data_IF_568846235383
#
_entry.id   IF_568846235383
#
_cell.length_a   1.000
_cell.length_b   1.000
_cell.length_c   1.000
_cell.angle_alpha   90.00
_cell.angle_beta   90.00
_cell.angle_gamma   90.00
#
_symmetry.space_group_name_H-M   'P 1'
#
loop_
_entity.id
_entity.type
_entity.pdbx_description
1 polymer ?
#
# COMPACT_ATOMS: atom_id res chain seq x y z
N UNK A 1 -22.31 21.90 8.12
CA UNK A 1 -21.84 21.54 6.89
C UNK A 1 -21.02 19.67 7.24
N UNK A 2 -21.30 19.57 5.91
CA UNK A 2 -21.31 17.42 5.87
C UNK A 2 -19.32 17.62 5.72
N UNK A 3 -18.84 16.90 6.26
CA UNK A 3 -17.31 16.52 5.99
C UNK A 3 -17.29 16.35 4.46
N UNK A 4 -16.25 16.58 4.25
CA UNK A 4 -15.91 15.81 2.21
C UNK A 4 -14.67 14.45 2.40
N UNK A 5 -15.49 13.56 2.93
CA UNK A 5 -14.32 12.54 3.29
C UNK A 5 -13.55 12.47 2.29
N UNK A 6 -12.07 12.37 2.17
CA UNK A 6 -11.07 11.92 1.51
C UNK A 6 -10.46 10.76 1.82
N UNK A 7 -9.17 10.26 1.20
CA UNK A 7 -8.11 9.48 1.34
C UNK A 7 -7.23 10.57 1.69
N UNK A 8 -6.59 10.25 3.14
CA UNK A 8 -4.91 10.91 3.47
C UNK A 8 -4.33 10.59 2.82
N UNK A 9 -3.44 11.95 2.54
CA UNK A 9 -2.43 11.78 2.01
C UNK A 9 -1.35 10.81 2.35
N UNK A 10 -1.24 9.63 1.93
CA UNK A 10 -0.23 8.48 1.70
C UNK A 10 1.03 8.60 1.31
N UNK A 11 2.08 7.88 1.70
CA UNK A 11 3.63 7.85 0.82
C UNK A 11 2.80 6.86 0.40
N UNK A 12 3.49 6.71 -0.97
CA UNK A 12 3.12 5.16 -2.03
C UNK A 12 3.81 3.74 -1.29
N UNK A 13 4.07 3.96 -0.29
CA UNK A 13 4.97 2.49 0.40
C UNK A 13 4.43 2.47 1.52
N UNK A 14 3.38 2.50 1.79
CA UNK A 14 2.24 2.50 3.06
C UNK A 14 1.64 1.06 3.03
N UNK A 15 1.44 -0.18 4.30
CA UNK A 15 2.93 -0.38 4.92
C UNK A 15 2.49 -2.05 4.73
N UNK A 16 3.08 -2.98 4.94
CA UNK A 16 2.89 -4.54 4.72
C UNK A 16 2.74 -4.97 5.40
N UNK A 17 2.60 -4.67 7.00
CA UNK A 17 2.47 -5.16 8.27
C UNK A 17 1.45 -4.62 9.35
N UNK A 18 0.71 -3.41 8.47
CA UNK A 18 -0.39 -2.71 9.47
C UNK A 18 -1.43 -3.72 9.09
N UNK A 19 -2.48 -3.86 10.62
CA UNK A 19 -3.41 -4.33 9.68
C UNK A 19 -4.62 -3.89 9.29
N UNK A 20 -5.40 -4.74 8.84
CA UNK A 20 -5.95 -4.31 7.62
C UNK A 20 -7.15 -3.57 7.86
N UNK A 21 -7.54 -3.09 9.41
CA UNK A 21 -8.00 -2.18 9.81
C UNK A 21 -8.30 -1.01 9.89
N UNK A 22 -6.44 -0.37 9.47
CA UNK A 22 -5.81 0.36 8.95
C UNK A 22 -6.87 1.56 7.83
N UNK A 23 -7.08 0.51 6.65
CA UNK A 23 -7.11 1.33 5.46
C UNK A 23 -8.90 2.58 5.73
N UNK A 24 -9.70 1.91 7.14
CA UNK A 24 -10.64 3.01 7.57
C UNK A 24 -10.44 4.33 8.07
N UNK A 25 -9.26 4.35 8.66
CA UNK A 25 -8.73 5.43 9.65
C UNK A 25 -7.76 6.22 8.32
N UNK A 26 -7.61 5.88 7.17
CA UNK A 26 -6.78 6.71 6.03
C UNK A 26 -7.98 7.17 5.60
N UNK A 27 -9.66 7.47 5.55
CA UNK A 27 -10.27 8.23 4.96
C UNK A 27 -10.67 9.01 6.03
N UNK A 28 -10.59 10.23 5.77
CA UNK A 28 -10.76 11.33 6.55
C UNK A 28 -11.37 12.51 6.01
N UNK A 29 -11.93 13.69 7.34
CA UNK A 29 -12.19 14.54 6.86
C UNK A 29 -12.06 15.73 5.91
N UNK A 30 -10.70 15.33 6.51
CA UNK A 30 -9.21 16.66 5.61
C UNK A 30 -7.93 16.15 6.45
N UNK A 31 -6.88 16.95 5.98
CA UNK A 31 -5.26 16.59 6.73
C UNK A 31 -5.59 17.53 7.75
N UNK A 32 -6.29 18.43 7.94
CA UNK A 32 -6.46 19.18 9.60
C UNK A 32 -7.09 18.22 10.51
N UNK A 33 -6.92 18.72 11.75
CA UNK A 33 -7.52 17.76 12.85
C UNK A 33 -8.95 17.89 13.02
N UNK A 34 -9.29 17.14 13.56
CA UNK A 34 -10.81 16.71 13.36
C UNK A 34 -11.47 15.88 14.80
N UNK A 35 -12.67 15.83 15.11
CA UNK A 35 -13.06 15.15 16.07
C UNK A 35 -13.24 14.24 15.37
N UNK A 36 -12.93 12.72 16.97
CA UNK A 36 -12.73 11.35 16.67
C UNK A 36 -14.28 10.78 16.22
N UNK A 37 -15.23 11.14 16.20
CA UNK A 37 -16.94 11.34 16.71
C UNK A 37 -17.21 11.88 14.75
N UNK A 38 -15.94 12.14 14.30
CA UNK A 38 -16.65 12.81 12.32
C UNK A 38 -16.71 11.23 12.10
N UNK A 39 -15.73 9.58 12.76
CA UNK A 39 -15.70 8.66 11.87
C UNK A 39 -17.02 7.79 12.66
N UNK A 40 -17.43 8.03 13.38
CA UNK A 40 -18.84 6.83 14.28
C UNK A 40 -19.62 6.04 13.25
N UNK A 41 -19.41 7.00 11.82
CA UNK A 41 -20.87 6.63 10.95
C UNK A 41 -20.29 5.66 9.75
N UNK A 42 -18.30 5.47 9.91
CA UNK A 42 -17.93 5.26 9.00
C UNK A 42 -16.73 3.92 9.49
N UNK A 43 -16.46 4.54 10.66
CA UNK A 43 -15.52 3.01 11.23
C UNK A 43 -15.91 2.42 11.91
N UNK A 44 -15.46 1.19 12.05
CA UNK A 44 -16.51 0.18 12.94
C UNK A 44 -15.32 0.09 13.89
N UNK A 45 -15.12 0.96 15.06
CA UNK A 45 -14.56 0.90 16.11
C UNK A 45 -14.39 -0.21 16.83
N UNK A 46 -15.62 -0.94 17.19
CA UNK A 46 -15.19 -2.55 17.84
C UNK A 46 -14.81 -3.23 16.84
N UNK A 47 -14.86 -3.70 15.73
CA UNK A 47 -14.70 -4.27 14.66
C UNK A 47 -12.95 -4.83 15.41
N UNK A 48 -12.96 -6.15 14.39
CA UNK A 48 -11.27 -6.66 14.82
C UNK A 48 -10.25 -5.84 13.62
N UNK A 49 -9.16 -5.55 14.13
CA UNK A 49 -8.18 -4.68 13.55
C UNK A 49 -7.44 -5.67 12.55
N UNK A 50 -7.84 -7.22 12.47
CA UNK A 50 -6.77 -8.09 11.48
C UNK A 50 -7.58 -8.95 10.79
N UNK A 51 -7.63 -8.71 9.79
CA UNK A 51 -8.95 -9.63 8.60
C UNK A 51 -8.32 -10.92 9.01
N UNK A 52 -9.15 -11.93 8.40
CA UNK A 52 -9.70 -13.06 8.86
C UNK A 52 -9.46 -13.63 6.89
N UNK A 53 -8.59 -14.14 6.77
CA UNK A 53 -8.77 -14.67 5.26
C UNK A 53 -9.54 -15.51 4.85
N UNK A 54 -10.74 -15.96 5.94
CA UNK A 54 -11.53 -16.77 5.65
C UNK A 54 -11.48 -18.22 5.64
N UNK A 55 -12.15 -19.21 5.74
CA UNK A 55 -11.77 -20.82 5.57
C UNK A 55 -11.06 -21.21 4.29
N UNK A 56 -10.31 -21.91 4.44
CA UNK A 56 -10.01 -22.88 3.16
C UNK A 56 -10.58 -23.18 2.25
N UNK A 57 -11.99 -24.06 2.46
CA UNK A 57 -13.30 -24.51 1.85
C UNK A 57 -13.48 -23.31 0.88
N UNK A 58 -13.67 -22.32 1.24
CA UNK A 58 -14.21 -20.98 0.56
C UNK A 58 -13.05 -20.95 -0.57
N UNK A 59 -11.91 -20.70 -0.04
CA UNK A 59 -10.65 -20.28 -1.48
C UNK A 59 -11.08 -21.67 -2.89
N UNK A 60 -10.93 -22.84 -1.90
CA UNK A 60 -10.86 -23.80 -2.46
C UNK A 60 -12.68 -23.55 -3.75
N UNK A 61 -13.52 -23.93 -2.67
CA UNK A 61 -14.79 -23.22 -3.52
C UNK A 61 -14.89 -22.24 -4.41
N UNK A 62 -14.36 -21.35 -4.52
CA UNK A 62 -14.13 -20.21 -5.26
C UNK A 62 -12.94 -20.52 -6.74
N UNK A 63 -11.74 -20.99 -6.48
CA UNK A 63 -10.89 -22.09 -7.57
C UNK A 63 -11.81 -22.88 -8.51
N UNK A 64 -12.40 -24.05 -8.08
CA UNK A 64 -13.25 -25.15 -8.85
C UNK A 64 -14.39 -24.17 -9.70
N UNK A 65 -15.46 -23.29 -8.33
CA UNK A 65 -16.21 -22.24 -9.76
C UNK A 65 -15.59 -21.85 -10.98
N UNK A 66 -13.71 -21.04 -10.86
CA UNK A 66 -13.45 -20.72 -12.14
C UNK A 66 -12.66 -21.75 -13.16
N UNK A 67 -12.73 -23.38 -13.39
CA UNK A 67 -12.44 -24.08 -14.20
C UNK A 67 -13.04 -25.47 -13.53
N UNK A 68 -13.43 -25.70 -15.14
CA UNK A 68 -14.20 -26.89 -15.29
C UNK A 68 -13.56 -28.11 -15.50
N UNK A 69 -13.46 -29.08 -15.13
CA UNK A 69 -12.87 -30.66 -15.74
C UNK A 69 -11.76 -31.13 -14.81
N UNK A 70 -10.83 -31.22 -15.69
CA UNK A 70 -9.35 -31.93 -15.36
C UNK A 70 -8.23 -30.88 -14.54
N UNK A 71 -8.85 -29.37 -14.58
CA UNK A 71 -8.26 -28.59 -14.03
C UNK A 71 -8.64 -27.86 -12.46
N UNK A 72 -9.54 -29.03 -12.39
CA UNK A 72 -9.84 -28.75 -10.36
C UNK A 72 -9.04 -29.40 -9.33
N UNK A 73 -8.97 -30.20 -9.89
CA UNK A 73 -7.92 -30.79 -8.92
C UNK A 73 -6.50 -30.02 -8.69
N UNK A 74 -5.95 -29.39 -9.77
CA UNK A 74 -5.02 -28.49 -10.07
C UNK A 74 -5.37 -27.06 -9.14
N UNK A 75 -6.24 -26.74 -9.92
CA UNK A 75 -7.17 -25.31 -9.16
C UNK A 75 -7.32 -25.67 -7.46
N UNK A 76 -7.57 -26.28 -7.27
CA UNK A 76 -7.82 -27.07 -5.72
C UNK A 76 -6.19 -26.91 -4.72
N UNK A 77 -5.43 -27.62 -5.50
CA UNK A 77 -4.49 -27.99 -4.76
C UNK A 77 -3.44 -26.12 -4.94
N UNK A 78 -3.59 -25.58 -5.61
CA UNK A 78 -2.96 -24.11 -6.02
C UNK A 78 -4.14 -23.49 -4.73
N UNK A 79 -5.10 -23.79 -4.89
CA UNK A 79 -6.01 -22.85 -3.62
C UNK A 79 -5.52 -23.25 -2.72
N UNK A 80 -4.66 -24.14 -2.10
CA UNK A 80 -4.93 -25.13 -0.76
C UNK A 80 -3.19 -23.87 -0.36
N UNK A 81 -1.99 -24.43 -1.51
CA UNK A 81 -1.17 -24.08 -1.58
C UNK A 81 -0.92 -22.05 -0.90
N UNK A 82 -2.07 -21.70 -1.97
CA UNK A 82 -1.94 -19.94 -1.96
C UNK A 82 -2.60 -19.52 -0.67
N UNK A 83 -4.04 -20.49 -0.14
CA UNK A 83 -4.02 -20.11 1.15
C UNK A 83 -2.88 -20.24 2.46
N UNK A 84 -2.02 -21.47 2.56
CA UNK A 84 -1.42 -21.60 3.42
C UNK A 84 -0.44 -21.03 3.66
N UNK A 85 -0.18 -20.08 2.29
CA UNK A 85 1.32 -19.09 2.35
C UNK A 85 0.01 -17.90 2.69
N UNK A 86 -0.74 -17.81 2.22
CA UNK A 86 -1.70 -16.14 2.99
C UNK A 86 -1.19 -16.22 4.17
N UNK A 87 -1.89 -17.58 4.97
CA UNK A 87 -1.89 -17.51 6.66
C UNK A 87 -0.27 -17.32 7.07
N UNK A 88 0.66 -17.97 6.10
CA UNK A 88 1.68 -17.75 7.00
C UNK A 88 2.30 -15.93 7.16
N UNK A 89 1.74 -15.72 5.34
CA UNK A 89 2.60 -14.34 5.39
C UNK A 89 1.61 -13.49 6.78
N UNK A 90 0.09 -13.47 6.58
CA UNK A 90 -0.24 -12.93 8.17
C UNK A 90 0.62 -13.13 9.30
N UNK A 91 0.43 -14.48 9.62
CA UNK A 91 1.01 -14.68 10.64
C UNK A 91 2.43 -13.66 11.40
N UNK A 92 3.34 -13.95 10.27
CA UNK A 92 4.29 -13.06 9.90
C UNK A 92 4.23 -11.76 10.09
N UNK A 93 3.03 -11.28 9.53
CA UNK A 93 2.88 -9.88 9.94
C UNK A 93 2.31 -9.56 11.76
N UNK A 94 1.42 -10.01 12.16
CA UNK A 94 0.92 -9.73 13.42
C UNK A 94 2.30 -10.10 14.39
N UNK A 95 2.82 -10.61 13.89
CA UNK A 95 4.10 -10.73 14.67
C UNK A 95 4.97 -10.15 14.99
N UNK A 96 5.45 -9.28 13.76
CA UNK A 96 6.11 -8.39 13.18
C UNK A 96 5.60 -7.01 13.82
N UNK A 97 4.22 -7.12 13.84
CA UNK A 97 3.19 -5.73 14.32
C UNK A 97 2.99 -5.44 15.74
N UNK A 98 3.11 -6.92 16.35
CA UNK A 98 3.33 -7.16 17.87
C UNK A 98 4.78 -7.20 18.36
N UNK A 99 5.66 -6.94 18.00
CA UNK A 99 7.12 -6.91 18.22
C UNK A 99 7.52 -5.17 18.23
N UNK A 100 6.69 -4.68 17.35
CA UNK A 100 6.82 -2.80 17.12
C UNK A 100 6.13 -2.60 18.18
N UNK A 101 4.68 -3.16 18.66
CA UNK A 101 3.79 -2.88 20.12
C UNK A 101 4.78 -3.13 21.38
N UNK A 102 5.47 -4.09 21.32
CA UNK A 102 6.36 -4.66 22.61
C UNK A 102 7.24 -3.53 23.05
N UNK A 103 8.14 -3.43 21.91
CA UNK A 103 9.35 -2.19 21.65
C UNK A 103 8.85 -0.45 21.89
N UNK A 104 7.70 -0.26 21.41
CA UNK A 104 7.01 1.19 21.76
C UNK A 104 6.19 0.80 23.55
N UNK A 105 5.60 -0.44 24.17
CA UNK A 105 5.29 -0.48 25.50
C UNK A 105 3.85 -0.10 25.06
N UNK A 106 3.22 -0.89 24.03
CA UNK A 106 1.99 -0.43 23.78
C UNK A 106 1.35 -2.12 23.40
N UNK A 107 0.48 -1.69 23.59
CA UNK A 107 -0.86 -3.73 23.83
C UNK A 107 -1.17 -3.74 22.15
N UNK A 108 -0.99 -5.00 21.72
CA UNK A 108 -1.11 -4.92 20.53
C UNK A 108 -2.95 -5.12 20.24
N UNK A 109 -3.04 -4.32 19.44
CA UNK A 109 -4.23 -4.16 18.98
C UNK A 109 -5.27 -4.97 18.23
N UNK A 110 -6.39 -5.44 19.22
CA UNK A 110 -7.56 -6.50 18.74
C UNK A 110 -8.67 -5.82 18.10
N UNK A 111 -9.00 -4.39 18.36
CA UNK A 111 -10.51 -3.40 17.74
C UNK A 111 -9.69 -2.34 16.51
N UNK A 112 -10.36 -1.75 15.67
CA UNK A 112 -10.04 -0.82 15.09
C UNK A 112 -9.62 0.31 16.06
N UNK A 113 -10.80 0.54 17.50
CA UNK A 113 -10.49 1.35 18.65
C UNK A 113 -9.21 1.90 18.79
N UNK A 114 -8.71 0.44 19.11
CA UNK A 114 -7.22 0.33 19.93
C UNK A 114 -6.28 0.45 18.84
N UNK A 115 -6.69 -0.17 17.72
CA UNK A 115 -5.51 0.54 16.22
C UNK A 115 -5.35 1.55 16.48
N UNK A 116 -6.00 2.87 16.42
CA UNK A 116 -6.33 4.12 16.62
C UNK A 116 -5.17 4.97 17.70
N UNK A 117 -5.09 3.86 18.85
CA UNK A 117 -4.76 4.29 20.02
C UNK A 117 -2.94 3.85 19.83
N UNK A 118 -2.66 2.38 19.04
CA UNK A 118 -1.27 2.32 18.63
C UNK A 118 -0.91 3.00 17.85
N UNK A 119 -1.55 3.21 16.96
CA UNK A 119 -0.76 4.30 15.58
C UNK A 119 -0.39 5.57 16.28
N UNK A 120 -1.19 6.00 17.22
CA UNK A 120 -1.14 7.07 17.85
C UNK A 120 0.30 7.50 18.88
N UNK A 121 0.77 6.20 19.32
CA UNK A 121 1.38 5.58 20.05
C UNK A 121 3.09 5.59 19.04
N UNK A 122 2.44 4.78 18.29
CA UNK A 122 4.13 5.45 17.24
C UNK A 122 4.02 6.49 16.13
N UNK A 123 3.09 7.50 16.45
CA UNK A 123 3.32 9.04 15.77
C UNK A 123 2.93 9.18 14.52
N UNK A 124 2.18 7.66 13.88
CA UNK A 124 1.19 8.36 12.63
C UNK A 124 -0.36 8.74 12.67
N UNK A 125 -0.91 8.51 14.41
CA UNK A 125 -1.75 10.15 14.33
C UNK A 125 -0.89 11.00 15.98
N UNK A 126 -1.91 11.94 15.90
CA UNK A 126 -1.93 12.87 17.28
C UNK A 126 -3.58 12.86 17.99
N UNK A 127 -3.34 12.51 19.21
CA UNK A 127 -4.76 12.82 19.84
C UNK A 127 -4.34 13.95 20.69
N UNK A 128 -4.82 14.59 21.09
CA UNK A 128 -5.41 15.56 21.73
C UNK A 128 -6.87 16.27 22.28
N UNK A 129 -6.90 15.93 23.80
CA UNK A 129 -7.85 16.15 24.55
C UNK A 129 -8.35 17.53 24.63
N UNK A 130 -8.97 18.37 24.99
CA UNK A 130 -9.44 19.32 24.79
C UNK A 130 -9.92 20.01 26.33
N UNK A 131 -9.45 19.08 27.07
CA UNK A 131 -9.62 19.04 28.54
C UNK A 131 -11.13 19.79 29.14
N UNK A 132 -12.01 19.53 28.30
CA UNK A 132 -13.12 19.70 28.92
C UNK A 132 -13.85 17.57 29.00
N UNK A 133 -13.24 17.43 29.96
CA UNK A 133 -13.83 16.63 30.65
C UNK A 133 -14.57 16.61 31.67
N UNK A 134 -15.76 16.99 30.87
CA UNK A 134 -17.23 17.25 31.73
C UNK A 134 -18.53 17.04 30.60
N UNK A 135 -18.91 16.12 31.34
CA UNK A 135 -20.13 14.91 30.72
C UNK A 135 -19.71 13.52 29.96
N UNK A 136 -18.59 12.69 29.73
CA UNK A 136 -18.69 11.47 29.99
C UNK A 136 -18.86 11.08 28.52
N UNK A 137 -17.92 11.92 27.48
CA UNK A 137 -18.07 11.17 26.37
C UNK A 137 -16.08 11.48 25.73
N UNK A 138 -15.37 11.10 25.91
CA UNK A 138 -13.93 10.72 25.41
C UNK A 138 -14.12 10.99 23.71
N UNK A 139 -13.99 12.29 23.46
CA UNK A 139 -13.78 12.42 21.94
C UNK A 139 -12.92 13.58 21.61
N UNK A 140 -11.91 12.62 21.42
CA UNK A 140 -10.14 13.65 21.16
C UNK A 140 -10.00 14.58 19.70
N UNK A 141 -9.33 15.32 19.76
CA UNK A 141 -9.24 15.49 18.50
C UNK A 141 -7.85 14.69 17.91
N UNK A 142 -8.03 14.46 16.49
CA UNK A 142 -7.61 13.67 15.96
C UNK A 142 -6.74 14.51 14.40
N UNK A 143 -5.56 14.46 14.94
CA UNK A 143 -4.83 15.10 13.52
C UNK A 143 -4.05 13.62 13.15
N UNK A 144 -4.29 13.52 11.66
CA UNK A 144 -3.24 12.40 10.83
C UNK A 144 -2.13 12.65 10.46
N UNK A 145 -1.18 11.97 10.61
CA UNK A 145 0.13 12.25 10.58
C UNK A 145 1.15 11.28 9.32
N UNK A 146 -0.26 10.75 8.22
CA UNK A 146 0.09 9.62 7.59
C UNK A 146 0.96 10.03 6.14
N UNK A 147 1.28 11.40 6.24
CA UNK A 147 2.90 11.70 5.46
C UNK A 147 3.72 11.56 6.01
N UNK A 148 4.00 11.27 6.81
CA UNK A 148 5.33 10.73 7.58
C UNK A 148 5.95 9.61 6.96
N UNK A 149 6.75 9.39 6.61
CA UNK A 149 7.86 8.24 6.33
C UNK A 149 7.88 6.77 7.14
N UNK A 150 6.81 6.03 7.34
CA UNK A 150 6.82 4.81 8.30
C UNK A 150 8.27 4.18 8.86
N UNK A 151 9.35 4.37 8.17
CA UNK A 151 10.91 4.25 8.46
C UNK A 151 11.36 5.28 9.06
N UNK A 152 10.46 6.29 9.79
CA UNK A 152 11.16 7.26 10.45
C UNK A 152 10.76 6.73 12.06
N UNK A 153 9.46 6.52 12.01
CA UNK A 153 8.12 6.34 12.89
C UNK A 153 8.22 5.10 13.64
N UNK A 154 8.13 4.04 12.62
CA UNK A 154 7.86 2.98 13.21
C UNK A 154 8.97 2.35 14.34
N UNK A 155 8.91 1.62 15.27
CA UNK A 155 10.27 0.99 15.92
C UNK A 155 10.55 -0.62 15.80
N UNK A 156 11.26 -0.08 14.22
CA UNK A 156 11.40 -1.35 13.72
C UNK A 156 13.00 -1.63 13.76
N UNK A 157 13.68 -2.33 14.13
CA UNK A 157 15.05 -2.90 13.98
C UNK A 157 16.25 -2.57 12.93
N UNK A 158 17.24 -1.93 12.73
CA UNK A 158 17.75 -1.79 11.76
C UNK A 158 17.93 -2.81 10.54
N UNK A 159 17.68 -4.02 10.70
CA UNK A 159 17.58 -5.18 9.83
C UNK A 159 16.35 -5.10 8.87
N UNK A 160 15.29 -5.11 9.93
CA UNK A 160 13.80 -4.33 9.27
C UNK A 160 13.76 -3.43 8.68
N UNK A 161 13.97 -2.44 9.13
CA UNK A 161 14.31 -1.02 8.23
C UNK A 161 14.63 -1.25 6.99
N UNK A 162 15.99 -1.75 6.92
CA UNK A 162 16.44 -2.25 5.38
C UNK A 162 15.81 -3.16 4.80
N UNK A 163 15.18 -3.80 5.41
CA UNK A 163 14.11 -4.90 4.72
C UNK A 163 13.05 -4.32 4.03
N UNK A 164 12.25 -3.23 4.89
CA UNK A 164 11.51 -2.50 4.31
C UNK A 164 11.57 -1.95 3.39
N UNK A 165 13.01 -0.90 3.27
CA UNK A 165 13.05 0.32 2.61
C UNK A 165 13.63 -0.66 1.32
N UNK A 166 14.33 -1.57 0.96
CA UNK A 166 14.01 -2.51 0.15
C UNK A 166 12.94 -2.62 -0.86
N UNK A 167 12.14 -3.59 -0.11
CA UNK A 167 11.14 -3.50 -1.03
C UNK A 167 9.95 -2.30 -0.84
N UNK A 168 10.13 -1.24 -0.16
CA UNK A 168 9.20 0.07 -0.90
C UNK A 168 9.85 0.29 -1.86
N UNK A 169 11.67 0.46 -2.53
CA UNK A 169 11.87 0.82 -3.77
C UNK A 169 11.48 -0.50 -4.65
N UNK A 170 10.76 -1.67 -4.61
CA UNK A 170 10.70 -2.72 -5.30
C UNK A 170 9.13 -2.10 -5.85
N UNK A 171 8.14 -1.71 -4.54
CA UNK A 171 6.97 -1.35 -4.87
C UNK A 171 6.63 0.28 -5.33
N UNK A 172 7.99 1.01 -5.46
CA UNK A 172 8.35 2.30 -5.77
C UNK A 172 8.29 2.00 -7.31
N UNK A 173 9.14 0.99 -7.97
CA UNK A 173 9.63 0.48 -9.02
C UNK A 173 7.92 0.08 -9.86
N UNK A 174 7.55 -0.85 -8.86
CA UNK A 174 6.08 -1.57 -9.86
C UNK A 174 5.21 -0.27 -10.15
N UNK A 175 5.19 0.68 -8.99
CA UNK A 175 4.04 1.88 -9.90
C UNK A 175 4.52 2.82 -10.79
N UNK A 176 5.88 2.87 -10.53
CA UNK A 176 6.87 3.92 -11.83
C UNK A 176 6.36 2.66 -13.08
N UNK A 177 6.47 1.37 -13.43
CA UNK A 177 6.46 0.53 -14.16
C UNK A 177 4.61 0.96 -14.52
N UNK A 178 4.00 0.90 -13.74
CA UNK A 178 2.57 0.25 -13.83
C UNK A 178 2.21 2.07 -14.24
N UNK A 179 2.81 3.53 -14.29
CA UNK A 179 2.65 4.72 -14.78
C UNK A 179 3.17 4.90 -16.35
N UNK A 180 4.27 4.31 -16.56
CA UNK A 180 4.89 3.95 -18.25
C UNK A 180 4.31 2.78 -18.42
N UNK A 181 3.36 1.86 -18.44
CA UNK A 181 2.52 0.93 -19.22
C UNK A 181 1.46 1.79 -19.54
N UNK A 182 0.77 2.45 -18.78
CA UNK A 182 -0.51 3.39 -18.61
C UNK A 182 -0.46 4.39 -19.95
N UNK A 183 0.90 5.40 -19.86
CA UNK A 183 1.69 5.83 -21.13
C UNK A 183 1.52 5.34 -21.86
N UNK A 184 1.94 4.52 -22.27
CA UNK A 184 2.87 3.38 -23.53
C UNK A 184 1.20 3.14 -24.29
N UNK A 185 0.15 2.50 -23.54
CA UNK A 185 -1.19 2.02 -23.53
C UNK A 185 -1.64 3.11 -24.76
N UNK A 186 -1.53 4.64 -24.52
CA UNK A 186 -1.95 5.20 -25.30
C UNK A 186 -1.03 5.79 -27.02
N UNK A 187 0.35 5.35 -26.71
CA UNK A 187 1.08 5.44 -28.00
C UNK A 187 0.44 4.74 -28.81
N UNK A 188 0.84 5.36 -30.26
CA UNK A 188 0.97 4.33 -31.44
C UNK A 188 1.44 3.07 -31.01
N UNK A 189 0.84 2.14 -31.81
CA UNK A 189 2.00 0.56 -31.90
C UNK A 189 2.62 0.44 -32.97
N UNK A 190 4.02 0.53 -32.08
CA UNK A 190 4.97 0.24 -33.37
C UNK A 190 5.92 -1.35 -33.26
N UNK A 191 6.36 -1.88 -33.88
CA UNK A 191 6.20 -3.26 -34.21
C UNK A 191 7.25 -3.12 -32.49
N UNK A 192 6.69 -4.55 -32.19
CA UNK A 192 7.37 -4.53 -30.88
C UNK A 192 7.85 -3.55 -29.52
N UNK A 193 7.87 -2.56 -29.58
CA UNK A 193 8.31 -1.04 -29.09
C UNK A 193 7.17 -0.13 -28.96
N UNK A 194 7.11 0.96 -28.02
CA UNK A 194 6.40 1.70 -27.65
C UNK A 194 7.20 2.96 -27.20
N UNK A 195 7.18 3.93 -27.76
CA UNK A 195 8.03 5.08 -27.46
C UNK A 195 6.78 5.74 -26.73
N UNK A 196 7.32 6.41 -25.73
CA UNK A 196 6.86 7.39 -23.90
C UNK A 196 7.72 8.33 -24.37
N UNK A 197 6.96 9.68 -24.75
CA UNK A 197 7.73 10.83 -24.57
C UNK A 197 6.90 11.85 -23.12
N UNK A 198 7.78 11.92 -22.39
CA UNK A 198 6.91 12.88 -20.90
C UNK A 198 8.06 13.45 -20.34
N UNK A 199 7.38 14.28 -19.18
CA UNK A 199 8.82 14.70 -18.23
C UNK A 199 8.68 14.05 -17.07
N UNK A 200 9.89 13.80 -16.27
CA UNK A 200 10.13 13.07 -14.84
C UNK A 200 9.41 13.48 -13.95
N UNK A 201 8.75 14.89 -13.88
CA UNK A 201 7.76 15.19 -12.90
C UNK A 201 6.90 15.05 -13.59
N UNK A 202 5.96 14.71 -14.57
CA UNK A 202 4.96 14.14 -14.70
C UNK A 202 4.79 12.83 -14.59
N UNK A 203 5.82 12.15 -15.28
CA UNK A 203 5.65 10.59 -14.41
C UNK A 203 5.93 10.20 -13.31
N UNK A 204 6.60 10.99 -12.20
CA UNK A 204 6.91 10.96 -10.78
C UNK A 204 5.42 11.07 -10.05
N UNK A 205 4.71 12.20 -10.87
CA UNK A 205 3.07 12.48 -10.04
C UNK A 205 1.99 11.90 -10.99
N UNK A 206 2.50 11.07 -11.67
CA UNK A 206 1.13 9.66 -12.50
C UNK A 206 1.39 8.71 -11.47
N UNK A 207 2.53 7.96 -11.52
CA UNK A 207 2.80 7.05 -10.21
C UNK A 207 2.69 7.44 -8.85
N UNK A 208 2.24 8.69 -8.46
CA UNK A 208 2.38 8.98 -6.92
C UNK A 208 3.84 8.90 -6.24
N UNK A 209 4.65 9.33 -6.57
CA UNK A 209 6.43 9.20 -6.13
C UNK A 209 6.79 10.54 -6.17
N UNK A 210 7.72 11.05 -5.67
CA UNK A 210 8.75 11.94 -5.57
C UNK A 210 9.40 11.64 -7.50
N UNK A 211 10.38 12.76 -8.01
CA UNK A 211 11.04 13.21 -8.75
C UNK A 211 12.38 11.86 -8.32
N UNK A 212 12.63 12.24 -7.35
CA UNK A 212 13.81 11.42 -7.09
C UNK A 212 14.13 9.70 -7.31
N UNK A 213 12.71 8.91 -6.53
CA UNK A 213 12.25 8.27 -6.46
C UNK A 213 11.40 7.49 -7.70
N UNK A 214 11.33 8.15 -8.62
CA UNK A 214 11.04 7.99 -10.02
C UNK A 214 12.03 7.68 -10.85
N UNK A 215 13.06 8.70 -10.51
CA UNK A 215 14.82 8.29 -11.68
C UNK A 215 15.33 7.25 -11.52
N UNK A 216 15.12 6.60 -9.76
CA UNK A 216 15.86 5.85 -9.50
C UNK A 216 15.36 4.58 -9.66
N UNK A 217 13.79 4.15 -9.57
CA UNK A 217 13.39 2.82 -10.23
C UNK A 217 13.18 2.87 -11.99
N UNK A 218 13.59 4.42 -12.94
CA UNK A 218 13.89 4.24 -14.13
C UNK A 218 15.09 3.41 -14.13
N UNK A 219 15.98 3.49 -13.64
CA UNK A 219 17.66 3.00 -13.72
C UNK A 219 17.07 1.39 -13.36
N UNK A 220 16.36 0.86 -12.29
CA UNK A 220 15.74 -0.28 -11.71
C UNK A 220 14.97 -1.12 -13.61
N UNK A 221 14.12 -0.21 -13.80
CA UNK A 221 13.56 -0.99 -14.59
C UNK A 221 14.09 -0.87 -15.94
N UNK A 222 15.29 -0.25 -16.31
CA UNK A 222 16.53 -0.64 -17.28
C UNK A 222 17.19 -1.50 -17.35
N UNK A 223 17.60 -2.01 -16.05
CA UNK A 223 17.85 -3.40 -16.13
C UNK A 223 16.85 -4.33 -15.69
N UNK A 224 16.45 -4.50 -15.20
CA UNK A 224 15.05 -5.13 -14.68
C UNK A 224 14.33 -5.76 -16.32
N UNK A 225 14.01 -4.61 -16.99
CA UNK A 225 12.71 -4.96 -17.81
C UNK A 225 13.02 -4.40 -19.22
N UNK A 226 14.47 -4.30 -19.55
CA UNK A 226 15.17 -3.34 -21.06
C UNK A 226 14.13 -2.32 -21.07
N UNK A 227 13.47 -1.37 -20.30
CA UNK A 227 13.32 -0.11 -20.29
C UNK A 227 14.39 0.79 -21.01
N UNK A 228 14.44 1.48 -22.17
CA UNK A 228 15.20 2.47 -22.46
C UNK A 228 14.96 3.64 -21.99
N UNK A 229 15.94 4.44 -20.96
CA UNK A 229 15.25 5.88 -20.97
C UNK A 229 16.75 6.69 -21.72
N UNK A 230 16.17 7.26 -22.74
CA UNK A 230 16.93 8.54 -23.18
C UNK A 230 16.45 9.73 -22.53
N UNK A 231 17.25 10.57 -21.40
CA UNK A 231 16.72 11.34 -21.01
C UNK A 231 17.52 12.96 -21.39
N UNK A 232 17.05 13.67 -21.74
CA UNK A 232 17.72 14.82 -22.46
C UNK A 232 18.59 15.81 -21.74
N UNK A 233 20.12 16.01 -21.83
CA UNK A 233 20.82 16.87 -20.76
C UNK A 233 20.21 18.14 -20.88
N UNK A 234 19.00 18.74 -19.45
CA UNK A 234 18.80 20.01 -19.33
C UNK A 234 17.51 20.30 -19.08
N UNK A 235 16.75 19.75 -20.30
CA UNK A 235 15.07 19.76 -19.93
C UNK A 235 14.66 18.10 -19.59
N UNK A 236 14.05 18.58 -18.63
CA UNK A 236 13.30 17.30 -17.40
C UNK A 236 12.04 16.23 -18.15
N UNK A 237 12.55 16.42 -19.61
CA UNK A 237 12.18 15.54 -20.55
C UNK A 237 12.99 14.33 -20.86
N UNK A 238 11.86 13.28 -21.01
CA UNK A 238 12.30 11.70 -21.04
C UNK A 238 11.51 11.55 -21.89
N UNK A 239 12.35 10.35 -22.63
CA UNK A 239 11.84 9.83 -24.16
C UNK A 239 12.24 8.23 -23.37
N UNK A 240 11.06 6.96 -23.13
CA UNK A 240 11.54 6.05 -22.97
C UNK A 240 11.10 5.19 -24.38
N UNK A 241 11.57 4.00 -24.26
CA UNK A 241 11.54 3.38 -25.09
C UNK A 241 11.00 1.40 -24.55
N UNK A 242 9.63 1.05 -24.86
CA UNK A 242 9.14 0.47 -23.81
C UNK A 242 8.97 -0.96 -24.64
N UNK A 243 9.52 -2.14 -24.61
CA UNK A 243 9.20 -3.80 -25.18
C UNK A 243 7.92 -4.18 -24.91
N UNK A 244 7.27 -4.59 -26.09
CA UNK A 244 5.94 -4.46 -26.03
C UNK A 244 5.65 -6.20 -26.45
N UNK A 245 5.13 -6.97 -26.33
CA UNK A 245 3.85 -6.79 -25.06
C UNK A 245 4.80 -7.37 -23.94
N UNK A 246 6.23 -7.74 -23.92
CA UNK A 246 6.84 -8.22 -22.47
C UNK A 246 6.37 -7.53 -21.18
N UNK A 247 6.64 -6.25 -21.65
CA UNK A 247 6.78 -5.10 -20.32
C UNK A 247 5.01 -5.43 -20.06
N UNK A 248 4.46 -5.23 -20.81
CA UNK A 248 2.65 -5.57 -20.09
C UNK A 248 2.42 -6.50 -19.47
N UNK A 249 2.87 -8.04 -19.58
CA UNK A 249 3.09 -8.72 -19.10
C UNK A 249 3.70 -8.98 -17.52
N UNK A 250 4.49 -8.63 -17.67
CA UNK A 250 5.34 -8.44 -17.16
C UNK A 250 5.11 -7.57 -15.59
N UNK A 251 4.23 -6.39 -15.73
CA UNK A 251 3.68 -5.65 -15.07
C UNK A 251 2.23 -5.31 -15.43
N UNK A 252 1.18 -6.32 -15.23
CA UNK A 252 0.16 -6.24 -15.56
C UNK A 252 -0.85 -5.77 -14.75
N UNK A 253 -0.75 -4.94 -13.56
CA UNK A 253 -1.63 -4.56 -12.68
C UNK A 253 -1.60 -3.07 -13.01
N UNK A 254 -2.59 -2.97 -12.67
CA UNK A 254 -3.30 -1.47 -13.18
C UNK A 254 -2.91 -0.57 -11.36
N UNK A 255 -2.80 -1.12 -10.33
CA UNK A 255 -2.55 -0.44 -9.10
C UNK A 255 -1.67 -1.61 -8.40
N UNK A 256 -1.06 -0.82 -7.69
CA UNK A 256 -0.13 -1.88 -6.76
C UNK A 256 -1.02 -2.78 -5.97
N UNK A 257 -0.93 -3.95 -6.32
CA UNK A 257 -1.31 -4.95 -5.38
C UNK A 257 -1.33 -4.44 -4.05
N UNK A 258 -2.12 -4.35 -3.35
CA UNK A 258 -1.95 -4.52 -1.68
C UNK A 258 -0.88 -6.34 -1.76
N UNK A 259 0.01 -5.53 -0.36
CA UNK A 259 0.67 -6.96 0.02
C UNK A 259 -0.04 -7.79 0.54
N UNK A 260 -1.39 -8.27 0.99
CA UNK A 260 -2.34 -9.13 0.66
C UNK A 260 -2.35 -9.70 -0.59
N UNK A 261 -2.35 -9.10 -1.66
CA UNK A 261 -3.12 -8.82 -3.22
C UNK A 261 -1.95 -9.07 -3.92
N UNK A 262 -0.12 -9.27 -3.68
CA UNK A 262 0.37 -9.56 -4.68
C UNK A 262 0.81 -10.89 -4.76
N UNK A 263 -0.24 -11.24 -5.79
CA UNK A 263 0.19 -12.40 -6.22
C UNK A 263 0.27 -12.51 -7.97
#
# INVERSE_FOLDING_TARGET
>A
MTPRWQRAALKPSWIRWLPCAFVYLTVVPGQSRFRRSAWTSVVPWDGSAWCDPGSVDEWVDRARRRRVGRDADDAELHARQHYAWMVRVRATRIELFAEMCRRSGLPVPHTVGELLLCLAGFGLFELADDGRAGDGVDDPWVLPRLDRDPLDVLPLSPEEQELEARAQRDDQAVLVAIAVRRLALRTRRRWRRRVVSTSLASLAGNAGVTVEQARRSLADLGEIADLRVDADRGDDALRLTVPWPDFRLRFPFTELPAPEHAV
#
